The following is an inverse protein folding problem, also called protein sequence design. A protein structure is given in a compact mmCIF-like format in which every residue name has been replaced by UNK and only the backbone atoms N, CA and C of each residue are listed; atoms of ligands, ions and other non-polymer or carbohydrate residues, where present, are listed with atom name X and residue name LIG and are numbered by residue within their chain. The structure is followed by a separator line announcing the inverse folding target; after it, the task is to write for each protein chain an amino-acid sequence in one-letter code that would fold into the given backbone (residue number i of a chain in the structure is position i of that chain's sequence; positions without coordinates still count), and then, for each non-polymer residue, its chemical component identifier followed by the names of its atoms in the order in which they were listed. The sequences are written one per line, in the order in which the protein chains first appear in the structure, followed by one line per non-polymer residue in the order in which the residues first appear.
data_IF_624030694843
#
_entry.id   IF_624030694843
#
_cell.length_a   1.000
_cell.length_b   1.000
_cell.length_c   1.000
_cell.angle_alpha   90.00
_cell.angle_beta   90.00
_cell.angle_gamma   90.00
#
_symmetry.space_group_name_H-M   'P 1'
#
loop_
_entity.id
_entity.type
_entity.pdbx_description
1 polymer ?
#
# COMPACT_ATOMS: atom_id res chain seq x y z
N UNK A 1 14.23 -0.45 -6.80
CA UNK A 1 12.97 -0.14 -6.44
C UNK A 1 12.90 1.66 -6.18
N UNK A 2 12.11 2.22 -6.89
CA UNK A 2 11.86 3.50 -6.12
C UNK A 2 10.33 4.17 -6.87
N UNK A 3 9.63 5.42 -6.30
CA UNK A 3 8.37 5.85 -7.23
C UNK A 3 8.97 7.16 -7.88
N UNK A 4 8.58 7.87 -8.52
CA UNK A 4 8.93 9.56 -8.94
C UNK A 4 8.35 10.42 -8.11
N UNK A 5 7.26 9.94 -7.42
CA UNK A 5 6.71 10.97 -6.29
C UNK A 5 5.68 10.14 -5.47
N UNK A 6 5.96 10.83 -4.17
CA UNK A 6 4.82 10.30 -2.92
C UNK A 6 4.18 11.38 -2.50
N UNK A 7 2.79 11.54 -1.91
CA UNK A 7 2.38 12.50 -1.40
C UNK A 7 1.95 12.46 -0.08
N UNK A 8 2.32 11.21 0.73
CA UNK A 8 1.85 10.90 2.17
C UNK A 8 2.73 12.38 2.94
N UNK A 9 3.74 12.42 2.65
CA UNK A 9 4.49 13.11 3.79
C UNK A 9 4.00 14.98 3.69
N UNK A 10 4.14 15.57 2.48
CA UNK A 10 3.53 16.47 2.37
C UNK A 10 2.59 17.46 1.72
N UNK A 11 1.31 16.12 1.11
CA UNK A 11 0.71 16.54 0.22
C UNK A 11 0.97 17.04 -0.88
N UNK A 12 2.37 17.26 -1.14
CA UNK A 12 3.46 17.74 -2.42
C UNK A 12 4.10 16.02 -3.21
N UNK A 13 3.87 16.17 -4.59
CA UNK A 13 4.19 15.13 -5.62
C UNK A 13 6.14 14.94 -5.35
N UNK A 14 6.54 14.98 -4.48
CA UNK A 14 8.06 14.61 -3.76
C UNK A 14 8.67 13.24 -4.57
N UNK A 15 9.99 13.08 -4.95
CA UNK A 15 10.22 11.99 -4.48
C UNK A 15 10.59 11.79 -3.51
N UNK A 16 10.99 10.36 -3.18
CA UNK A 16 11.72 10.08 -1.52
C UNK A 16 12.80 10.64 -1.31
N UNK A 17 13.77 10.81 -1.91
CA UNK A 17 14.80 11.91 -1.76
C UNK A 17 14.78 13.38 -1.46
N UNK A 18 13.70 14.03 -1.90
CA UNK A 18 13.05 15.54 -1.17
C UNK A 18 11.95 15.66 -0.15
N UNK A 19 11.54 13.97 -0.06
CA UNK A 19 10.45 13.96 1.36
C UNK A 19 11.78 14.29 2.51
N UNK A 20 11.66 15.17 3.45
CA UNK A 20 12.27 15.23 4.49
C UNK A 20 12.16 14.77 5.66
N UNK A 21 11.27 13.04 5.33
CA UNK A 21 11.42 12.50 6.81
C UNK A 21 11.82 10.89 5.88
N UNK A 22 11.89 10.14 6.87
CA UNK A 22 12.33 8.62 7.00
C UNK A 22 10.97 7.77 5.70
N UNK A 23 11.11 7.78 4.97
CA UNK A 23 10.19 6.64 3.75
C UNK A 23 10.59 5.29 3.20
N UNK A 24 9.64 4.58 3.22
CA UNK A 24 9.70 3.35 1.97
C UNK A 24 9.02 3.41 1.49
N UNK A 25 9.11 3.38 -0.15
CA UNK A 25 8.15 3.10 -0.94
C UNK A 25 8.25 1.85 -1.70
N UNK A 26 7.42 0.39 -1.06
CA UNK A 26 7.25 -0.74 -2.04
C UNK A 26 6.91 -0.57 -3.36
N UNK A 27 7.33 -0.59 -4.10
CA UNK A 27 6.63 -0.60 -5.64
C UNK A 27 6.07 -1.62 -6.07
N UNK A 28 5.18 -2.06 -7.63
CA UNK A 28 4.23 -3.21 -7.87
C UNK A 28 5.48 -4.14 -8.61
N UNK A 29 6.72 -3.52 -9.06
CA UNK A 29 7.51 -4.40 -9.96
C UNK A 29 8.24 -5.15 -7.91
N UNK A 30 8.31 -4.49 -7.01
CA UNK A 30 8.85 -5.50 -6.16
C UNK A 30 8.15 -6.52 -5.44
N UNK A 31 6.67 -6.16 -5.22
CA UNK A 31 5.66 -7.10 -5.26
C UNK A 31 5.87 -8.19 -6.04
N UNK A 32 5.49 -8.10 -7.09
CA UNK A 32 5.69 -9.06 -7.90
C UNK A 32 6.95 -10.16 -8.22
N UNK A 33 7.97 -9.26 -7.95
CA UNK A 33 8.82 -9.91 -7.90
C UNK A 33 9.54 -10.64 -6.38
N UNK A 34 9.25 -10.49 -5.91
CA UNK A 34 9.11 -11.43 -4.43
C UNK A 34 7.88 -12.04 -4.21
N UNK A 35 6.76 -12.03 -5.36
CA UNK A 35 6.03 -12.57 -4.68
C UNK A 35 4.95 -12.38 -3.66
N UNK A 36 4.64 -11.00 -3.49
CA UNK A 36 4.03 -10.74 -2.57
C UNK A 36 2.63 -10.25 -2.61
N UNK A 37 2.05 -10.65 -2.05
CA UNK A 37 0.28 -10.99 -2.50
C UNK A 37 -0.36 -10.03 -1.55
N UNK A 38 -0.21 -9.64 0.12
CA UNK A 38 -0.44 -9.17 1.16
C UNK A 38 0.67 -8.26 1.58
N UNK A 39 0.00 -7.16 2.60
CA UNK A 39 0.20 -6.44 2.99
C UNK A 39 1.45 -6.89 4.33
N UNK A 40 0.79 -7.72 5.17
CA UNK A 40 2.08 -8.16 6.03
C UNK A 40 3.31 -8.90 5.27
N UNK A 41 3.28 -9.71 4.26
CA UNK A 41 4.56 -10.33 3.44
C UNK A 41 5.14 -8.99 3.03
N UNK A 42 4.59 -7.64 2.12
CA UNK A 42 5.30 -6.82 1.60
C UNK A 42 5.92 -5.60 3.10
N UNK A 43 5.33 -5.62 4.51
CA UNK A 43 6.18 -5.19 5.38
C UNK A 43 7.03 -5.41 6.08
N UNK A 44 6.98 -6.98 6.40
CA UNK A 44 7.91 -7.71 6.29
C UNK A 44 9.00 -7.70 5.78
N UNK A 45 9.40 -7.02 4.72
CA UNK A 45 10.53 -7.13 3.87
C UNK A 45 11.11 -5.50 4.46
N UNK A 46 10.26 -4.52 4.78
CA UNK A 46 10.36 -3.05 5.33
C UNK A 46 11.33 -2.61 6.18
N UNK A 47 12.95 -1.88 6.05
CA UNK A 47 13.66 -1.51 7.18
C UNK A 47 12.41 -0.93 7.80
N UNK A 48 12.43 -1.26 9.24
CA UNK A 48 12.33 -0.83 10.47
C UNK A 48 10.82 -0.59 10.56
N UNK A 49 10.49 -1.66 10.13
CA UNK A 49 9.36 -2.08 10.96
C UNK A 49 8.56 -3.21 10.62
N UNK A 50 8.38 -3.65 12.05
CA UNK A 50 7.69 -4.87 12.97
C UNK A 50 6.49 -5.49 12.63
N UNK A 51 6.41 -6.21 12.02
CA UNK A 51 5.26 -7.07 11.91
C UNK A 51 4.49 -7.91 13.21
N UNK A 52 3.51 -7.88 13.64
CA UNK A 52 3.34 -8.55 14.98
C UNK A 52 2.06 -9.17 14.83
N UNK A 53 1.55 -10.45 15.33
CA UNK A 53 0.60 -10.58 15.18
C UNK A 53 0.06 -10.54 16.41
N UNK A 54 -1.85 -10.66 16.03
CA UNK A 54 -2.22 -10.15 17.66
C UNK A 54 -3.89 -10.62 16.85
N UNK A 55 -4.19 -11.70 17.67
CA UNK A 55 -5.67 -11.99 17.54
C UNK A 55 -5.88 -12.59 16.31
N UNK A 56 -5.20 -13.24 15.48
CA UNK A 56 -5.77 -13.49 14.04
C UNK A 56 -5.28 -12.37 12.80
N UNK A 57 -4.49 -11.12 13.52
CA UNK A 57 -4.52 -9.93 12.57
C UNK A 57 -3.13 -9.65 12.59
N UNK A 58 -1.98 -8.72 11.99
CA UNK A 58 -1.41 -7.59 11.95
C UNK A 58 -1.46 -6.66 12.36
N UNK A 59 -0.12 -5.88 13.16
CA UNK A 59 -0.22 -4.95 13.07
C UNK A 59 1.19 -4.78 13.40
N UNK A 60 1.16 -3.36 12.82
CA UNK A 60 2.96 -2.85 12.26
C UNK A 60 2.94 -1.90 13.23
N UNK A 61 4.63 -2.00 13.43
CA UNK A 61 4.85 -1.26 14.55
C UNK A 61 6.58 -0.68 13.96
N UNK A 62 6.58 0.83 14.54
CA UNK A 62 8.06 1.04 13.76
C UNK A 62 8.26 2.31 15.23
N UNK A 63 9.95 1.85 15.36
CA UNK A 63 10.18 2.59 16.37
C UNK A 63 9.92 2.69 18.09
N UNK A 64 9.44 1.08 18.10
CA UNK A 64 8.61 0.91 19.59
C UNK A 64 7.06 1.42 19.69
N UNK A 65 6.49 2.22 18.17
CA UNK A 65 4.96 2.43 18.47
C UNK A 65 4.14 1.85 17.68
N UNK A 66 3.09 1.43 17.41
CA UNK A 66 2.33 1.24 16.97
C UNK A 66 2.16 1.97 15.73
N UNK A 67 1.72 1.57 14.29
CA UNK A 67 1.60 2.59 13.10
C UNK A 67 0.09 2.09 13.04
N UNK A 68 -0.97 2.94 13.70
CA UNK A 68 -2.45 3.11 13.64
C UNK A 68 -2.95 3.53 12.42
N UNK A 69 -2.40 4.81 11.85
CA UNK A 69 -2.23 5.21 10.52
C UNK A 69 -2.32 4.58 9.34
N UNK A 70 -3.23 3.79 8.64
CA UNK A 70 -3.22 3.50 7.56
C UNK A 70 -4.11 3.85 6.51
N UNK A 71 -3.70 4.50 5.16
CA UNK A 71 -4.46 5.16 4.26
C UNK A 71 -4.68 4.53 3.17
N UNK A 72 -5.50 4.70 2.62
CA UNK A 72 -5.88 4.82 1.15
C UNK A 72 -5.97 5.76 0.04
N UNK A 73 -4.97 6.27 -0.80
CA UNK A 73 -4.70 6.95 -2.01
C UNK A 73 -4.67 8.42 -0.54
N UNK A 74 -3.90 8.34 0.28
CA UNK A 74 -4.27 9.45 1.03
C UNK A 74 -5.27 9.60 2.19
N UNK A 75 -6.47 8.82 2.16
CA UNK A 75 -7.84 9.15 2.69
C UNK A 75 -7.55 8.11 4.12
N UNK A 76 -7.89 8.31 5.23
CA UNK A 76 -7.87 7.43 6.50
C UNK A 76 -8.95 6.44 6.21
N UNK A 77 -8.24 5.28 6.66
CA UNK A 77 -9.08 4.18 6.78
C UNK A 77 -9.51 3.28 8.06
N UNK A 78 -8.43 4.44 9.20
CA UNK A 78 -8.79 3.83 10.31
C UNK A 78 -9.20 4.69 11.27
N UNK A 79 -9.83 4.36 12.16
CA UNK A 79 -10.48 5.39 13.07
C UNK A 79 -9.31 5.85 14.07
N UNK A 80 -9.39 7.32 14.42
CA UNK A 80 -8.85 7.87 15.00
C UNK A 80 -9.00 7.58 16.56
N UNK A 81 -8.20 7.37 17.01
CA UNK A 81 -8.16 7.40 18.84
C UNK A 81 -8.17 5.48 19.28
N UNK A 82 -8.29 4.63 18.16
CA UNK A 82 -8.40 3.07 18.20
C UNK A 82 -7.10 2.38 18.64
N UNK A 83 -6.00 3.29 18.60
CA UNK A 83 -5.01 2.72 18.97
C UNK A 83 -4.91 1.85 20.46
N UNK A 84 -5.24 0.23 19.94
CA UNK A 84 -5.26 -0.75 21.30
C UNK A 84 -6.27 -1.57 20.71
N UNK A 85 -7.49 -0.95 20.04
CA UNK A 85 -8.34 -2.13 19.63
C UNK A 85 -7.90 -2.72 18.06
N UNK A 86 -7.29 -4.08 17.87
CA UNK A 86 -7.05 -4.58 16.86
C UNK A 86 -8.11 -4.72 16.28
N UNK A 87 -9.72 -4.99 16.35
CA UNK A 87 -10.90 -5.05 15.81
C UNK A 87 -11.00 -3.80 14.83
N UNK A 88 -10.43 -2.58 14.86
CA UNK A 88 -10.59 -1.30 13.79
C UNK A 88 -10.19 -1.47 13.03
N UNK A 89 -8.36 -2.44 13.09
CA UNK A 89 -7.61 -2.41 11.66
C UNK A 89 -8.50 -3.25 10.42
N UNK A 90 -7.95 -2.47 9.20
CA UNK A 90 -8.40 -2.81 7.92
C UNK A 90 -7.92 -3.70 7.21
N UNK A 91 -8.95 -5.29 7.50
CA UNK A 91 -8.68 -6.20 6.73
C UNK A 91 -8.34 -6.05 5.50
N UNK A 92 -9.70 -4.79 4.90
CA UNK A 92 -9.90 -4.83 3.66
C UNK A 92 -8.49 -4.64 2.53
N UNK A 93 -7.34 -4.39 3.63
CA UNK A 93 -5.80 -4.08 2.34
C UNK A 93 -5.26 -5.37 2.34
N UNK A 94 -5.73 -6.66 2.71
CA UNK A 94 -4.77 -8.03 3.04
C UNK A 94 -4.75 -8.30 1.49
N UNK A 95 -5.14 -8.15 0.15
CA UNK A 95 -4.86 -8.55 -0.82
C UNK A 95 -4.06 -6.84 -1.44
N UNK A 96 -3.06 -7.20 -2.26
CA UNK A 96 -2.30 -6.09 -2.73
C UNK A 96 -2.85 -5.78 -4.95
N UNK A 97 -3.54 -6.34 -4.93
CA UNK A 97 -3.75 -6.64 -6.52
C UNK A 97 -3.94 -5.52 -6.74
N UNK A 98 -5.05 -4.59 -6.44
CA UNK A 98 -5.68 -3.47 -6.71
C UNK A 98 -4.63 -2.40 -6.47
N UNK A 99 -3.45 -2.38 -5.90
CA UNK A 99 -2.08 -1.33 -5.56
C UNK A 99 -1.31 -1.20 -6.22
N UNK A 100 -0.76 0.06 -6.56
CA UNK A 100 0.90 0.34 -7.82
C UNK A 100 1.54 0.28 -7.04
N UNK A 101 1.37 0.89 -5.60
CA UNK A 101 2.87 0.80 -4.68
C UNK A 101 2.24 0.98 -2.93
N UNK A 102 2.97 0.95 -2.38
CA UNK A 102 2.87 1.42 -1.05
C UNK A 102 3.74 2.46 -0.24
N UNK A 103 3.05 3.56 0.44
CA UNK A 103 4.50 4.29 0.90
C UNK A 103 4.03 4.61 2.79
N UNK A 104 5.36 3.81 2.98
CA UNK A 104 5.69 3.62 4.60
C UNK A 104 6.57 5.16 4.88
N UNK A 105 5.99 5.93 5.50
CA UNK A 105 6.37 7.34 6.68
C UNK A 105 7.06 6.63 8.09
N UNK A 106 7.66 6.81 8.54
CA UNK A 106 8.46 6.23 9.66
C UNK A 106 8.30 7.41 10.57
N UNK A 107 7.60 7.46 11.25
CA UNK A 107 8.08 8.69 12.39
C UNK A 107 6.81 9.64 12.44
N UNK A 108 6.56 10.79 13.66
CA UNK A 108 5.34 11.52 13.59
C UNK A 108 5.27 12.41 12.25
N UNK A 109 3.71 12.62 11.30
CA UNK A 109 3.55 12.97 9.97
C UNK A 109 2.45 14.08 10.48
N UNK A 110 3.35 14.74 11.45
CA UNK A 110 2.16 16.22 12.18
C UNK A 110 1.98 17.28 11.14
N UNK A 111 2.45 17.02 9.80
CA UNK A 111 2.67 18.34 8.60
C UNK A 111 1.00 18.24 8.14
N UNK A 112 0.82 16.80 7.64
CA UNK A 112 -0.46 16.33 6.89
C UNK A 112 -2.10 15.73 7.58
N UNK A 113 -1.54 15.60 8.91
CA UNK A 113 -2.15 14.48 9.72
C UNK A 113 -2.53 14.92 11.09
N UNK A 114 -3.27 15.44 11.64
CA UNK A 114 -3.66 16.13 13.30
C UNK A 114 -3.91 14.61 13.90
N UNK A 115 -4.34 13.53 13.97
CA UNK A 115 -4.64 12.60 14.38
C UNK A 115 -3.16 11.22 14.79
N UNK A 116 -1.91 11.32 13.95
CA UNK A 116 -1.22 10.32 13.53
C UNK A 116 -0.65 10.10 15.02
N UNK A 117 -0.47 8.93 14.81
CA UNK A 117 0.71 8.22 16.09
C UNK A 117 2.02 8.61 16.15
N UNK A 118 2.46 8.61 16.49
CA UNK A 118 4.45 8.74 16.28
C UNK A 118 5.08 7.34 15.46
N UNK A 119 4.52 6.26 15.76
CA UNK A 119 5.09 5.52 14.79
C UNK A 119 5.09 5.40 13.54
N UNK A 120 4.04 5.97 12.64
CA UNK A 120 4.68 6.69 11.46
C UNK A 120 2.93 6.50 10.81
N UNK A 121 2.98 6.76 9.31
CA UNK A 121 1.60 5.75 8.32
C UNK A 121 1.89 5.38 7.18
N UNK A 122 1.29 4.29 6.90
CA UNK A 122 1.22 3.61 5.62
C UNK A 122 0.31 3.89 4.59
N UNK A 123 0.67 4.27 3.56
CA UNK A 123 -0.75 4.72 2.75
C UNK A 123 -0.51 3.83 1.19
N UNK A 124 -0.90 3.47 0.65
CA UNK A 124 -1.63 2.07 -0.41
C UNK A 124 -1.67 3.03 -1.52
N UNK A 125 -1.22 3.52 -2.47
CA UNK A 125 -1.96 4.09 -3.94
C UNK A 125 -2.13 2.93 -4.70
N UNK A 126 -3.06 3.10 -5.13
CA UNK A 126 -4.46 2.43 -5.98
C UNK A 126 -3.68 2.66 -7.69
N UNK A 127 -3.54 1.39 -8.46
CA UNK A 127 -3.14 1.50 -9.63
C UNK A 127 -4.25 2.23 -10.59
N UNK A 128 -3.95 3.20 -11.29
CA UNK A 128 -4.37 4.09 -12.00
C UNK A 128 -4.50 3.63 -13.32
N UNK A 129 -5.94 3.85 -14.19
CA UNK A 129 -5.86 4.24 -16.17
C UNK A 129 -4.73 4.23 -16.81
N UNK A 130 -3.84 2.89 -17.39
CA UNK A 130 -3.01 3.88 -18.57
C UNK A 130 -3.50 4.52 -19.81
N UNK A 131 -2.68 5.02 -20.39
CA UNK A 131 -2.98 5.27 -21.86
C UNK A 131 -2.95 4.32 -22.92
N UNK A 132 -1.92 3.18 -22.89
CA UNK A 132 -2.19 2.71 -23.46
C UNK A 132 -2.52 1.30 -23.29
N UNK A 133 -3.02 0.38 -24.21
CA UNK A 133 -3.94 -0.75 -23.53
C UNK A 133 -2.93 -1.45 -22.94
N UNK A 134 -2.91 -2.46 -22.09
CA UNK A 134 -2.41 -3.75 -21.26
C UNK A 134 -3.32 -4.24 -20.41
N UNK A 135 -2.56 -5.72 -20.80
CA UNK A 135 -3.68 -7.02 -20.11
C UNK A 135 -2.42 -8.00 -19.46
N UNK A 136 -2.53 -8.23 -17.77
CA UNK A 136 -1.42 -8.94 -17.34
C UNK A 136 -2.35 -9.93 -16.70
N UNK A 137 -2.24 -10.84 -17.04
CA UNK A 137 -2.95 -12.36 -16.83
C UNK A 137 -1.30 -12.89 -15.22
N UNK A 138 -2.00 -12.83 -13.89
CA UNK A 138 -0.51 -13.59 -13.19
C UNK A 138 -1.46 -15.23 -11.97
N UNK A 139 -0.87 -15.46 -12.12
CA UNK A 139 -1.66 -17.07 -11.35
C UNK A 139 -0.27 -17.35 -10.76
N UNK A 140 -0.99 -17.89 -9.61
CA UNK A 140 0.34 -18.26 -8.61
C UNK A 140 -0.35 -19.72 -7.55
N UNK A 141 0.58 -20.63 -6.88
CA UNK A 141 -0.20 -21.73 -6.41
C UNK A 141 1.11 -22.02 -5.75
N UNK A 142 0.73 -22.21 -4.63
CA UNK A 142 1.75 -22.58 -3.60
C UNK A 142 1.33 -24.37 -3.01
N UNK A 143 2.80 -24.84 -1.97
CA UNK A 143 2.56 -26.05 -1.96
C UNK A 143 1.82 -26.35 -0.77
N UNK A 144 0.60 -26.07 -0.52
CA UNK A 144 0.08 -25.83 0.74
C UNK A 144 -1.40 -25.94 -0.09
N UNK A 145 -2.10 -25.68 -1.14
CA UNK A 145 -3.06 -25.92 -1.97
C UNK A 145 -3.56 -24.81 -2.35
N UNK A 146 -3.39 -23.55 -1.68
CA UNK A 146 -3.64 -22.19 -1.84
C UNK A 146 -3.16 -21.99 -3.47
N UNK A 147 -4.22 -21.42 -4.24
CA UNK A 147 -4.12 -20.91 -5.37
C UNK A 147 -3.94 -19.11 -6.03
N UNK A 148 -4.16 -18.69 -6.70
CA UNK A 148 -4.58 -17.30 -6.73
C UNK A 148 -4.62 -16.77 -8.39
N UNK A 149 -5.51 -16.34 -8.96
CA UNK A 149 -5.55 -15.91 -10.13
C UNK A 149 -5.62 -14.03 -10.05
N UNK A 150 -5.15 -13.40 -10.89
CA UNK A 150 -5.34 -12.07 -11.06
C UNK A 150 -5.49 -11.72 -12.42
N UNK A 151 -6.20 -11.26 -12.52
CA UNK A 151 -6.17 -10.49 -13.83
C UNK A 151 -6.17 -8.95 -14.08
N UNK A 152 -5.49 -8.39 -14.56
CA UNK A 152 -5.29 -6.58 -15.07
C UNK A 152 -5.47 -6.04 -16.40
N UNK A 153 -6.40 -5.70 -16.41
CA UNK A 153 -6.58 -4.85 -18.21
C UNK A 153 -6.93 -3.65 -17.76
N UNK A 154 -6.42 -2.58 -18.57
CA UNK A 154 -6.28 -0.97 -18.06
C UNK A 154 -6.41 -0.48 -19.58
N UNK A 155 -6.47 0.48 -20.01
CA UNK A 155 -6.12 1.14 -21.56
C UNK A 155 -7.38 2.37 -21.78
N UNK A 156 -7.10 3.13 -23.06
CA UNK A 156 -8.41 4.04 -23.29
C UNK A 156 -9.33 3.91 -23.97
N UNK A 157 -10.68 4.38 -23.19
CA UNK A 157 -11.71 3.91 -24.13
C UNK A 157 -12.22 4.65 -25.21
N UNK A 158 -11.57 5.80 -25.47
CA UNK A 158 -11.66 6.64 -26.70
C UNK A 158 -10.23 6.44 -27.33
N UNK A 159 -10.69 6.97 -28.80
CA UNK A 159 -9.16 7.97 -29.56
C UNK A 159 -8.80 8.51 -29.10
N UNK A 160 -9.20 9.80 -28.57
CA UNK A 160 -8.40 11.09 -27.99
C UNK A 160 -7.66 10.37 -26.74
N UNK A 161 -7.58 9.61 -25.94
CA UNK A 161 -7.03 9.02 -24.56
C UNK A 161 -7.19 9.73 -23.98
N UNK A 162 -8.72 10.55 -23.54
CA UNK A 162 -9.42 11.90 -22.34
C UNK A 162 -9.88 10.52 -21.83
N UNK A 163 -10.70 9.29 -22.02
CA UNK A 163 -11.09 8.69 -20.91
C UNK A 163 -10.05 7.44 -20.72
N UNK A 164 -9.96 6.61 -19.61
CA UNK A 164 -9.04 5.70 -19.24
C UNK A 164 -10.18 4.58 -18.37
N UNK A 165 -9.79 3.86 -18.63
CA UNK A 165 -10.17 2.51 -17.67
C UNK A 165 -9.42 1.73 -17.28
N UNK A 166 -9.64 0.92 -15.73
CA UNK A 166 -8.55 -0.08 -15.28
C UNK A 166 -10.09 -0.98 -14.69
N UNK A 167 -9.89 -2.66 -14.45
CA UNK A 167 -10.44 -3.41 -14.26
C UNK A 167 -9.48 -4.11 -13.42
N UNK A 168 -9.26 -4.66 -12.10
CA UNK A 168 -8.65 -5.52 -11.59
C UNK A 168 -9.57 -6.95 -11.22
N UNK A 169 -9.37 -8.17 -11.05
CA UNK A 169 -10.26 -9.04 -10.77
C UNK A 169 -9.15 -10.38 -9.83
N UNK A 170 -9.42 -10.53 -8.87
CA UNK A 170 -8.82 -11.65 -8.11
C UNK A 170 -9.87 -12.70 -7.67
N UNK A 171 -9.31 -14.24 -7.97
CA UNK A 171 -9.60 -15.23 -7.15
C UNK A 171 -8.45 -16.11 -6.61
#
# INVERSE_FOLDING_TARGET
YTTSAMRTTTGLALSPKETPQSVSVITKTQLDNQGMTNMEQALKTTTGINVIPDSGRWRYQSRGFYIDQIEEDGLSTTVAGSSGNPYNDPQSMSNLAIYDHIEVVRGPTGLTQSNSEPGGTINTVRKRPTTNTQATLSFMADRFGAASLIGDVSGSLNSSHSVRGRLVSSL
#
